data_IF_502797455173
#
_entry.id   IF_502797455173
#
_cell.length_a   1.000
_cell.length_b   1.000
_cell.length_c   1.000
_cell.angle_alpha   90.00
_cell.angle_beta   90.00
_cell.angle_gamma   90.00
#
_symmetry.space_group_name_H-M   'P 1'
#
loop_
_entity.id
_entity.type
_entity.pdbx_description
1 polymer ?
#
# COMPACT_ATOMS: atom_id res chain seq x y z
N UNK A 1 -7.76 18.89 -22.22
CA UNK A 1 -7.13 18.15 -20.95
C UNK A 1 -7.34 17.12 -20.27
N UNK A 2 -6.97 16.12 -20.48
CA UNK A 2 -6.91 15.07 -19.10
C UNK A 2 -6.19 15.08 -18.16
N UNK A 3 -6.91 15.11 -16.67
CA UNK A 3 -6.13 15.29 -15.35
C UNK A 3 -5.86 14.20 -15.31
N UNK A 4 -4.63 14.21 -14.85
CA UNK A 4 -3.64 13.49 -14.15
C UNK A 4 -4.49 12.44 -13.46
N UNK A 5 -4.41 10.79 -13.72
CA UNK A 5 -4.74 9.86 -13.21
C UNK A 5 -4.20 9.68 -11.40
N UNK A 6 -4.80 9.56 -10.39
CA UNK A 6 -4.50 9.12 -9.29
C UNK A 6 -4.54 7.60 -8.89
N UNK A 7 -3.32 7.12 -9.20
CA UNK A 7 -3.36 5.75 -8.10
C UNK A 7 -2.74 5.71 -6.96
N UNK A 8 -3.52 4.90 -6.02
CA UNK A 8 -3.34 4.06 -5.06
C UNK A 8 -3.10 2.55 -5.24
N UNK A 9 -1.23 2.49 -4.43
CA UNK A 9 -0.97 1.11 -4.48
C UNK A 9 -0.49 0.39 -3.40
N UNK A 10 -1.37 -0.27 -2.50
CA UNK A 10 -0.86 -1.24 -1.45
C UNK A 10 0.56 -2.19 -1.72
N UNK A 11 1.79 -1.56 -1.42
CA UNK A 11 2.81 -2.37 -1.46
C UNK A 11 3.09 -3.38 -0.67
N UNK A 12 3.19 -4.39 -1.17
CA UNK A 12 3.58 -5.73 -0.46
C UNK A 12 4.75 -6.40 -1.10
N UNK A 13 4.89 -7.74 -0.40
CA UNK A 13 6.14 -8.30 -1.32
C UNK A 13 5.46 -9.22 -1.88
N UNK A 14 6.08 -9.89 -2.95
CA UNK A 14 5.77 -11.27 -3.49
C UNK A 14 5.08 -11.02 -4.76
N UNK A 15 4.69 -12.09 -5.10
CA UNK A 15 4.34 -12.12 -6.81
C UNK A 15 3.55 -11.12 -7.04
N UNK A 16 2.56 -11.32 -6.26
CA UNK A 16 1.25 -10.22 -6.53
C UNK A 16 1.43 -8.84 -6.34
N UNK A 17 1.98 -8.72 -5.25
CA UNK A 17 2.82 -7.60 -4.90
C UNK A 17 3.47 -7.00 -6.08
N UNK A 18 4.63 -7.65 -6.53
CA UNK A 18 5.20 -7.13 -7.97
C UNK A 18 4.36 -7.23 -8.90
N UNK A 19 3.81 -7.89 -9.13
CA UNK A 19 2.53 -7.36 -10.15
C UNK A 19 2.06 -5.61 -10.34
N UNK A 20 1.37 -5.91 -9.13
CA UNK A 20 1.07 -4.44 -9.02
C UNK A 20 1.88 -3.47 -9.03
N UNK A 21 2.87 -3.61 -8.08
CA UNK A 21 3.67 -2.02 -8.81
C UNK A 21 4.27 -1.93 -9.90
N UNK A 22 4.43 -3.58 -10.99
CA UNK A 22 4.83 -3.16 -11.99
C UNK A 22 3.69 -2.09 -13.33
N UNK A 23 2.28 -3.12 -12.52
CA UNK A 23 1.53 -2.27 -13.12
C UNK A 23 0.90 -1.04 -13.34
N UNK A 24 1.45 -0.43 -11.83
CA UNK A 24 1.50 0.92 -11.93
C UNK A 24 2.28 1.93 -12.42
N UNK A 25 3.72 1.23 -11.94
CA UNK A 25 4.86 1.77 -13.17
C UNK A 25 4.18 1.66 -14.25
N UNK A 26 3.88 0.60 -14.88
CA UNK A 26 3.02 0.75 -16.54
C UNK A 26 2.21 2.13 -16.79
N UNK A 27 1.09 2.07 -16.05
CA UNK A 27 0.18 3.05 -16.06
C UNK A 27 0.86 4.69 -15.79
N UNK A 28 1.90 4.60 -14.87
CA UNK A 28 2.57 5.80 -15.28
C UNK A 28 3.25 6.30 -16.11
N UNK A 29 3.76 5.55 -16.85
CA UNK A 29 4.64 5.58 -18.56
C UNK A 29 3.77 5.89 -19.13
N UNK A 30 2.62 5.24 -19.82
CA UNK A 30 1.75 4.96 -20.15
C UNK A 30 0.81 6.23 -20.48
N UNK A 31 0.93 6.98 -18.80
CA UNK A 31 -0.50 7.79 -19.05
C UNK A 31 -0.67 8.55 -17.79
N UNK A 32 0.41 10.12 -17.65
CA UNK A 32 0.28 10.89 -16.42
C UNK A 32 -0.28 10.34 -15.49
N UNK A 33 0.09 9.62 -14.82
CA UNK A 33 -0.68 8.61 -13.65
C UNK A 33 0.35 9.22 -12.55
N UNK A 34 -0.17 9.81 -11.34
CA UNK A 34 0.42 9.70 -10.28
C UNK A 34 -0.09 9.04 -9.31
N UNK A 35 1.91 7.92 -8.87
CA UNK A 35 1.42 6.93 -7.92
C UNK A 35 1.70 7.47 -6.51
N UNK A 36 1.08 6.63 -5.46
CA UNK A 36 0.81 6.80 -4.09
C UNK A 36 1.32 5.48 -3.49
N UNK A 37 2.39 5.24 -3.31
CA UNK A 37 2.86 3.89 -3.29
C UNK A 37 2.83 3.45 -1.28
N UNK A 38 2.11 2.97 -0.55
CA UNK A 38 1.87 2.74 0.20
C UNK A 38 1.83 1.18 0.89
N UNK A 39 3.27 1.43 2.41
CA UNK A 39 2.69 0.39 2.88
C UNK A 39 2.34 0.63 4.47
N UNK A 40 1.98 -0.86 4.82
CA UNK A 40 1.04 -0.60 6.52
C UNK A 40 1.98 -1.68 7.06
N UNK A 41 2.65 -0.94 8.27
CA UNK A 41 2.92 -1.67 9.09
C UNK A 41 1.73 -1.93 10.19
N UNK A 42 1.99 -3.13 11.12
CA UNK A 42 0.80 -3.77 11.82
C UNK A 42 1.25 -2.90 13.03
N UNK A 43 1.05 -2.93 14.24
CA UNK A 43 1.22 -2.26 15.37
C UNK A 43 1.43 -3.23 16.30
N UNK A 44 1.80 -3.86 17.34
CA UNK A 44 2.12 -4.89 18.02
C UNK A 44 0.56 -4.75 19.08
N UNK A 45 -0.24 -5.25 19.35
CA UNK A 45 -0.93 -4.95 20.39
C UNK A 45 0.04 -4.90 22.10
N UNK A 46 -0.57 -3.76 22.63
CA UNK A 46 -0.34 -2.98 23.69
C UNK A 46 -0.83 -4.26 24.89
N UNK A 47 -0.15 -4.71 25.49
CA UNK A 47 0.20 -5.64 26.51
C UNK A 47 0.54 -5.48 27.55
N UNK A 48 0.74 -6.28 28.43
CA UNK A 48 1.50 -6.77 29.77
C UNK A 48 3.01 -7.33 29.37
N UNK A 49 3.54 -6.86 28.43
CA UNK A 49 5.00 -7.47 28.00
C UNK A 49 6.24 -7.16 29.16
N UNK A 50 7.16 -7.54 29.12
CA UNK A 50 7.92 -6.68 29.89
C UNK A 50 9.15 -5.81 29.22
N UNK A 51 8.75 -4.61 29.66
CA UNK A 51 9.48 -3.46 29.16
C UNK A 51 9.54 -3.16 28.11
N UNK A 52 10.47 -2.82 26.93
CA UNK A 52 10.51 -1.96 25.88
C UNK A 52 10.53 -3.20 24.22
N UNK A 53 9.99 -4.52 24.66
CA UNK A 53 9.79 -5.62 23.59
C UNK A 53 8.60 -4.98 22.63
N UNK A 54 7.59 -4.36 23.25
CA UNK A 54 6.62 -3.71 22.28
C UNK A 54 7.13 -2.43 21.25
N UNK A 55 8.15 -1.54 22.00
CA UNK A 55 8.53 -0.93 21.34
C UNK A 55 9.83 -0.88 20.05
N UNK A 56 10.55 -1.88 20.76
CA UNK A 56 11.64 -2.86 19.93
C UNK A 56 10.88 -3.24 18.72
N UNK A 57 9.69 -4.33 19.03
CA UNK A 57 9.17 -5.28 17.90
C UNK A 57 8.34 -3.92 17.14
N UNK A 58 7.83 -3.19 17.14
CA UNK A 58 7.19 -1.77 16.06
C UNK A 58 8.09 -1.16 15.31
N UNK A 59 8.63 -0.68 15.94
CA UNK A 59 10.26 -0.57 15.49
C UNK A 59 11.00 -1.14 14.17
N UNK A 60 11.04 -2.48 14.59
CA UNK A 60 11.57 -3.71 13.80
C UNK A 60 10.57 -3.50 12.86
N UNK A 61 9.51 -3.82 12.74
CA UNK A 61 8.45 -4.31 11.69
C UNK A 61 8.51 -2.82 11.02
N UNK A 62 8.44 -1.77 11.69
CA UNK A 62 7.85 -0.60 10.65
C UNK A 62 9.50 -0.16 9.74
N UNK A 63 10.74 -0.42 10.56
CA UNK A 63 12.12 -0.61 9.38
C UNK A 63 11.73 -1.82 8.21
N UNK A 64 10.80 -3.00 8.67
CA UNK A 64 11.32 -3.74 7.32
C UNK A 64 10.13 -3.60 6.54
N UNK A 65 9.56 -2.72 6.62
CA UNK A 65 8.38 -2.42 5.89
C UNK A 65 8.55 -1.57 5.25
N UNK A 66 9.61 -0.40 5.78
CA UNK A 66 10.16 0.85 5.06
C UNK A 66 10.97 0.46 3.86
N UNK A 67 11.89 -1.10 4.06
CA UNK A 67 12.40 -1.73 2.53
C UNK A 67 11.85 -2.27 1.90
N UNK A 68 10.42 -2.77 2.13
CA UNK A 68 9.41 -2.97 1.08
C UNK A 68 9.23 -2.31 0.37
N UNK A 69 9.04 -0.46 0.93
CA UNK A 69 9.06 0.92 -0.02
C UNK A 69 10.32 1.02 -0.88
N UNK A 70 11.48 0.98 0.00
CA UNK A 70 12.81 0.63 -1.30
C UNK A 70 12.60 -0.33 -2.17
N UNK A 71 12.28 -1.31 -1.82
CA UNK A 71 12.04 -2.55 -2.90
C UNK A 71 11.05 -2.46 -3.99
N UNK A 72 9.76 -1.50 -3.11
CA UNK A 72 8.94 -0.73 -4.42
C UNK A 72 9.84 0.03 -5.44
N UNK A 73 10.42 0.94 -4.89
CA UNK A 73 11.27 2.24 -6.11
C UNK A 73 11.76 1.86 -6.27
N UNK A 74 12.95 0.41 -6.35
CA UNK A 74 13.90 0.13 -7.24
C UNK A 74 13.07 -0.77 -8.58
N UNK A 75 12.19 -1.42 -7.98
CA UNK A 75 10.69 -2.03 -8.91
C UNK A 75 10.50 -1.40 -10.03
N UNK A 76 10.13 -0.02 -9.78
CA UNK A 76 9.35 0.96 -10.35
C UNK A 76 10.74 1.71 -11.02
N UNK A 77 12.14 2.13 -10.89
CA UNK A 77 13.20 2.64 -11.33
C UNK A 77 12.61 3.97 -12.12
N UNK A 78 12.78 4.39 -13.12
CA UNK A 78 12.34 5.75 -13.82
C UNK A 78 10.96 6.35 -13.18
N UNK A 79 9.94 5.27 -13.49
CA UNK A 79 8.26 5.67 -12.76
C UNK A 79 8.37 5.73 -11.35
N UNK A 80 9.55 5.53 -10.46
CA UNK A 80 9.65 6.33 -9.27
C UNK A 80 9.33 7.71 -9.16
N UNK A 81 10.09 8.47 -10.23
CA UNK A 81 9.72 9.52 -10.71
C UNK A 81 8.45 10.28 -10.16
N UNK A 82 7.21 9.61 -10.43
CA UNK A 82 6.52 10.15 -10.35
C UNK A 82 5.41 9.32 -8.88
N UNK A 83 5.90 9.52 -8.12
CA UNK A 83 5.40 8.42 -6.97
C UNK A 83 5.69 8.88 -5.55
N UNK A 84 4.87 8.89 -5.09
CA UNK A 84 5.20 8.85 -3.46
C UNK A 84 5.53 7.89 -2.56
N UNK A 85 5.93 8.12 -1.44
CA UNK A 85 6.39 6.54 -0.66
C UNK A 85 5.52 7.10 0.57
N UNK A 86 4.71 6.30 1.27
CA UNK A 86 3.96 6.60 2.73
C UNK A 86 3.89 4.99 3.39
N UNK A 87 4.33 5.23 4.18
CA UNK A 87 4.23 4.37 5.81
C UNK A 87 3.48 4.75 6.18
N UNK A 88 2.32 3.61 6.69
CA UNK A 88 1.23 3.81 7.26
C UNK A 88 1.22 2.89 8.53
N UNK A 89 1.08 3.32 9.93
CA UNK A 89 1.22 2.54 11.30
C UNK A 89 0.00 2.20 11.14
N UNK A 90 -0.48 0.67 11.22
CA UNK A 90 -2.09 0.66 11.52
C UNK A 90 -1.89 0.81 13.21
N UNK A 91 -3.06 1.75 13.40
CA UNK A 91 -3.82 2.12 14.82
C UNK A 91 -2.79 3.17 15.22
N UNK A 92 -1.92 3.80 14.80
CA UNK A 92 -1.56 5.36 14.89
C UNK A 92 -1.83 6.49 13.90
N UNK A 93 -1.77 5.86 13.00
CA UNK A 93 -1.65 6.87 11.35
C UNK A 93 -2.99 6.82 11.28
N UNK A 94 -3.44 7.64 10.06
CA UNK A 94 -4.53 7.13 9.24
C UNK A 94 -4.57 5.40 8.85
N UNK A 95 -6.09 5.28 8.40
CA UNK A 95 -6.21 4.07 7.72
C UNK A 95 -5.95 4.00 6.14
N UNK A 96 -5.71 2.98 6.01
CA UNK A 96 -5.64 2.95 4.02
C UNK A 96 -6.86 3.16 3.69
N UNK A 97 -7.93 2.70 4.36
CA UNK A 97 -9.35 3.82 3.83
C UNK A 97 -9.81 5.13 3.97
N UNK A 98 -8.82 5.87 5.42
CA UNK A 98 -9.18 6.79 4.94
C UNK A 98 -8.14 7.91 4.27
N UNK A 99 -6.86 7.30 4.34
CA UNK A 99 -6.34 7.66 2.68
C UNK A 99 -6.93 7.39 1.31
N UNK A 100 -7.64 6.52 1.47
CA UNK A 100 -8.17 6.08 0.13
C UNK A 100 -9.42 7.23 -0.16
N UNK A 101 -9.92 7.59 1.02
CA UNK A 101 -11.36 8.59 0.90
C UNK A 101 -11.06 10.02 0.38
N UNK A 102 -9.85 10.46 1.26
CA UNK A 102 -9.61 11.76 1.37
C UNK A 102 -8.34 11.93 0.73
N UNK A 103 -8.08 11.27 -0.14
CA UNK A 103 -6.68 11.74 -1.47
C UNK A 103 -7.07 11.71 -2.95
N UNK A 104 -8.30 11.59 -3.10
CA UNK A 104 -8.92 12.02 -4.37
C UNK A 104 -8.41 10.73 -5.43
N UNK A 105 -7.98 9.29 -5.06
CA UNK A 105 -7.11 8.36 -5.91
C UNK A 105 -8.74 8.33 -7.37
N UNK A 106 -8.29 7.76 -8.52
CA UNK A 106 -9.34 7.05 -9.56
C UNK A 106 -9.07 5.81 -9.26
N UNK A 107 -8.14 5.24 -9.23
CA UNK A 107 -7.63 3.81 -9.38
C UNK A 107 -6.93 3.63 -7.61
N UNK A 108 -7.20 1.84 -7.25
CA UNK A 108 -6.63 1.28 -6.28
C UNK A 108 -6.26 -0.04 -6.73
N UNK A 109 -5.01 -0.34 -6.44
CA UNK A 109 -4.53 -1.28 -6.98
C UNK A 109 -4.12 -2.04 -5.59
N UNK A 110 -4.71 -3.17 -5.31
CA UNK A 110 -4.51 -4.40 -4.34
C UNK A 110 -4.13 -5.41 -4.62
N UNK A 111 -2.62 -6.13 -4.66
CA UNK A 111 -2.25 -7.67 -4.74
C UNK A 111 -3.16 -8.75 -4.42
N UNK A 112 -3.87 -9.37 -4.75
CA UNK A 112 -4.60 -10.35 -4.93
C UNK A 112 -3.49 -11.36 -3.87
N UNK A 113 -4.01 -11.61 -2.57
CA UNK A 113 -3.92 -12.83 -1.54
C UNK A 113 -4.50 -14.09 -1.55
N UNK A 114 -3.61 -15.42 -1.66
CA UNK A 114 -3.95 -16.91 -2.18
C UNK A 114 -4.49 -17.25 -0.77
N UNK A 115 -4.62 -16.49 0.40
CA UNK A 115 -5.41 -16.98 2.11
C UNK A 115 -5.81 -15.99 2.31
N UNK A 116 -6.99 -15.67 2.84
CA UNK A 116 -7.93 -14.93 3.79
C UNK A 116 -6.47 -15.02 5.18
N UNK A 117 -5.24 -15.35 5.73
CA UNK A 117 -4.62 -15.57 6.32
C UNK A 117 -4.99 -14.16 7.28
N UNK A 118 -5.45 -14.15 8.59
CA UNK A 118 -5.37 -13.19 9.69
C UNK A 118 -5.25 -11.97 8.84
N UNK A 119 -5.90 -11.35 8.07
CA UNK A 119 -6.07 -10.19 7.14
C UNK A 119 -6.69 -8.98 8.11
N UNK A 120 -5.79 -8.85 9.23
CA UNK A 120 -6.05 -7.41 10.06
C UNK A 120 -5.94 -6.15 9.44
N UNK A 121 -4.62 -6.69 8.53
CA UNK A 121 -4.85 -5.78 7.76
C UNK A 121 -4.55 -5.60 6.24
N UNK A 122 -5.58 -5.98 6.02
CA UNK A 122 -5.90 -6.37 4.57
C UNK A 122 -7.30 -5.38 4.43
N UNK A 123 -7.40 -4.59 3.57
CA UNK A 123 -8.48 -3.67 3.17
C UNK A 123 -9.45 -4.43 2.80
N UNK A 124 -10.79 -4.23 2.81
CA UNK A 124 -11.68 -5.41 2.78
C UNK A 124 -12.12 -4.55 1.00
N UNK A 125 -11.97 -5.03 -0.41
CA UNK A 125 -12.11 -3.97 -1.80
C UNK A 125 -13.20 -4.04 -1.46
N UNK A 126 -14.54 -4.32 -1.19
CA UNK A 126 -16.03 -4.12 -1.69
C UNK A 126 -15.97 -3.12 -1.10
N UNK A 127 -15.01 -3.03 0.49
CA UNK A 127 -16.23 -1.67 1.71
C UNK A 127 -15.12 -0.09 0.95
N UNK A 128 -13.67 -0.69 0.80
CA UNK A 128 -13.05 0.52 -0.26
C UNK A 128 -13.71 0.60 -1.39
N UNK A 129 -14.50 -0.02 -1.88
CA UNK A 129 -15.07 0.44 -3.69
C UNK A 129 -16.33 1.27 -2.94
N UNK A 130 -16.73 1.17 -1.96
CA UNK A 130 -17.97 2.13 -1.24
C UNK A 130 -17.72 3.51 -0.65
N UNK A 131 -16.08 3.16 -0.14
CA UNK A 131 -15.70 4.50 0.67
C UNK A 131 -14.90 5.90 -0.25
N UNK A 132 -14.15 4.83 -0.97
CA UNK A 132 -13.36 5.61 -2.20
C UNK A 132 -13.68 6.50 -3.16
N UNK A 133 -14.93 6.06 -4.04
CA UNK A 133 -15.69 6.35 -5.48
C UNK A 133 -14.54 6.19 -6.08
N UNK A 134 -13.15 4.87 -5.80
CA UNK A 134 -12.51 4.98 -6.78
C UNK A 134 -12.50 3.60 -7.28
N UNK A 135 -11.74 3.13 -8.80
CA UNK A 135 -11.81 1.82 -9.14
C UNK A 135 -11.43 1.18 -8.53
N UNK A 136 -11.44 0.31 -7.98
CA UNK A 136 -10.66 -1.06 -6.62
C UNK A 136 -9.96 -2.33 -7.73
N UNK A 137 -9.12 -2.66 -7.95
CA UNK A 137 -8.28 -3.34 -8.47
C UNK A 137 -7.54 -4.48 -7.97
N UNK A 138 -8.15 -5.75 -7.88
CA UNK A 138 -6.94 -7.00 -6.97
C UNK A 138 -6.44 -7.20 -8.75
N UNK A 139 -4.66 -7.28 -8.35
CA UNK A 139 -3.77 -7.90 -9.26
C UNK A 139 -3.00 -8.94 -8.85
N UNK A 140 -3.31 -9.81 -9.62
CA UNK A 140 -2.82 -11.39 -9.47
C UNK A 140 -1.84 -11.55 -10.10
N UNK A 141 -0.84 -12.54 -9.64
CA UNK A 141 0.53 -12.50 -9.80
C UNK A 141 0.66 -12.72 -11.24
N UNK A 142 1.30 -12.74 -11.97
CA UNK A 142 1.77 -12.84 -13.22
C UNK A 142 2.25 -14.36 -13.76
#
# INVERSE_FOLDING_TARGET
MTSAQRVLVLCERGRAGAAAIDLAGHLAELGNAMLTIVAVAPQAPSGPRCGNSAVEYNQAVAESVARDLDWARERLAGAAEHAEFLLLIDGADQTLEQLARSGGFNLVLLPARRRPLRAASHPDASRLRRIAGAEIRIVAPA
#
